data_IF_470231841651
#
_entry.id   IF_470231841651
#
_cell.length_a   1.000
_cell.length_b   1.000
_cell.length_c   1.000
_cell.angle_alpha   90.00
_cell.angle_beta   90.00
_cell.angle_gamma   90.00
#
_symmetry.space_group_name_H-M   'P 1'
#
loop_
_entity.id
_entity.type
_entity.pdbx_description
1 polymer ?
#
# COMPACT_ATOMS: atom_id res chain seq x y z
N UNK A 1 -13.92 4.07 7.16
CA UNK A 1 -13.81 2.53 7.31
C UNK A 1 -12.79 2.32 6.11
N UNK A 2 -12.06 1.73 6.04
CA UNK A 2 -10.61 1.56 4.99
C UNK A 2 -11.51 -0.04 4.20
N UNK A 3 -11.55 -0.06 3.22
CA UNK A 3 -12.16 -1.37 2.54
C UNK A 3 -11.07 -2.70 2.65
N UNK A 4 -11.99 -3.63 2.54
CA UNK A 4 -11.55 -5.24 2.39
C UNK A 4 -10.91 -5.37 1.21
N UNK A 5 -9.78 -6.40 1.32
CA UNK A 5 -8.82 -6.86 0.62
C UNK A 5 -10.36 -6.91 -0.94
N UNK A 6 -11.74 -7.33 -0.76
CA UNK A 6 -12.19 -8.13 -1.69
C UNK A 6 -12.69 -6.60 -2.58
N UNK A 7 -13.04 -5.48 -1.57
CA UNK A 7 -13.91 -4.19 -2.61
C UNK A 7 -12.59 -3.69 -3.16
N UNK A 8 -11.17 -3.80 -2.39
CA UNK A 8 -9.83 -3.31 -3.54
C UNK A 8 -9.64 -4.21 -4.89
N UNK A 9 -9.91 -5.27 -4.95
CA UNK A 9 -9.45 -5.97 -6.06
C UNK A 9 -11.07 -6.00 -6.79
N UNK A 10 -12.18 -5.87 -6.38
CA UNK A 10 -13.13 -5.62 -6.97
C UNK A 10 -13.32 -4.52 -7.93
N UNK A 11 -13.06 -3.30 -7.56
CA UNK A 11 -12.24 -1.89 -7.71
C UNK A 11 -11.43 -1.86 -9.08
N UNK A 12 -10.19 -2.94 -8.96
CA UNK A 12 -9.79 -2.79 -10.04
C UNK A 12 -10.20 -4.01 -10.67
N UNK A 13 -10.69 -5.28 -11.01
CA UNK A 13 -11.68 -5.85 -12.08
C UNK A 13 -12.56 -5.42 -12.53
N UNK A 14 -13.28 -4.43 -11.75
CA UNK A 14 -14.16 -3.19 -12.84
C UNK A 14 -13.72 -1.78 -13.58
N UNK A 15 -12.24 -1.75 -13.30
CA UNK A 15 -11.46 -0.61 -14.15
C UNK A 15 -12.09 0.70 -13.77
N UNK A 16 -11.92 0.68 -11.94
CA UNK A 16 -11.90 1.98 -11.70
C UNK A 16 -10.33 2.41 -11.00
N UNK A 17 -9.96 1.64 -11.12
CA UNK A 17 -8.75 1.89 -10.12
C UNK A 17 -7.53 1.59 -10.93
N UNK A 18 -6.00 2.03 -11.31
CA UNK A 18 -5.46 1.53 -12.21
C UNK A 18 -4.43 0.36 -10.80
N UNK A 19 -3.45 -0.20 -11.95
CA UNK A 19 -2.31 -1.23 -11.00
C UNK A 19 -2.02 -0.43 -9.63
N UNK A 20 -1.16 0.67 -10.45
CA UNK A 20 -0.67 1.45 -9.02
C UNK A 20 -1.12 1.71 -7.88
N UNK A 21 -2.46 1.90 -8.00
CA UNK A 21 -3.64 2.61 -6.82
C UNK A 21 -3.83 0.83 -6.07
N UNK A 22 -4.53 0.19 -7.13
CA UNK A 22 -4.37 -1.09 -6.31
C UNK A 22 -3.32 -1.38 -5.54
N UNK A 23 -1.87 -1.59 -5.77
CA UNK A 23 -0.73 -2.40 -5.27
C UNK A 23 -0.96 -1.26 -3.96
N UNK A 24 -0.72 0.18 -4.27
CA UNK A 24 -0.90 1.05 -3.06
C UNK A 24 -1.49 0.94 -1.47
N UNK A 25 -3.54 0.80 -2.23
CA UNK A 25 -4.18 0.55 -1.36
C UNK A 25 -3.81 -0.42 -0.71
N UNK A 26 -3.60 -1.86 -1.55
CA UNK A 26 -3.23 -2.99 -0.68
C UNK A 26 -1.80 -3.09 0.31
N UNK A 27 -1.17 -2.41 0.14
CA UNK A 27 -0.23 -1.98 1.24
C UNK A 27 -0.34 -1.03 2.21
N UNK A 28 -1.08 -0.36 2.03
CA UNK A 28 -1.84 0.45 3.24
C UNK A 28 -3.07 -0.79 3.68
N UNK A 29 -3.58 -1.28 3.40
CA UNK A 29 -4.45 -2.29 4.20
C UNK A 29 -3.60 -2.76 5.43
N UNK A 30 -2.74 -3.38 4.66
CA UNK A 30 -1.33 -4.12 5.72
C UNK A 30 -1.11 -3.72 7.21
N UNK A 31 -1.77 -2.06 7.32
CA UNK A 31 -1.78 -1.67 8.44
C UNK A 31 -2.58 -1.82 9.28
N UNK A 32 -3.29 -2.18 9.09
CA UNK A 32 -4.76 -2.86 9.96
C UNK A 32 -4.60 -4.39 9.63
N UNK A 33 -4.34 -4.79 8.94
CA UNK A 33 -3.95 -6.79 8.82
C UNK A 33 -2.80 -7.30 8.90
N UNK A 34 -2.84 -8.73 9.08
CA UNK A 34 -1.58 -9.51 8.92
C UNK A 34 -1.04 -9.51 7.11
N UNK A 35 -0.14 -8.72 6.99
CA UNK A 35 0.54 -8.91 5.59
C UNK A 35 0.03 -10.52 5.24
N UNK A 36 0.11 -11.80 5.97
CA UNK A 36 0.14 -13.33 5.08
C UNK A 36 -1.36 -13.25 4.72
N UNK A 37 -2.43 -12.47 5.75
CA UNK A 37 -3.64 -13.12 5.39
C UNK A 37 -4.46 -11.93 3.92
N UNK A 38 -3.54 -11.09 3.58
CA UNK A 38 -3.52 -10.28 2.33
C UNK A 38 -3.19 -10.73 1.39
N UNK A 39 -1.70 -11.54 1.29
CA UNK A 39 -1.21 -11.65 0.12
C UNK A 39 -1.41 -13.24 -0.40
N UNK A 40 -2.36 -14.33 1.09
CA UNK A 40 -2.95 -15.15 0.41
C UNK A 40 -4.19 -15.15 -0.28
N UNK A 41 -4.98 -14.17 -0.79
CA UNK A 41 -5.70 -13.63 -1.21
C UNK A 41 -5.39 -13.03 -2.79
N UNK A 42 -4.52 -12.83 -2.65
CA UNK A 42 -3.93 -11.97 -3.87
C UNK A 42 -3.33 -13.34 -5.18
N UNK A 43 -3.92 -12.58 -6.32
CA UNK A 43 -2.72 -13.45 -7.81
C UNK A 43 -1.44 -13.07 -8.02
N UNK A 44 -0.54 -14.02 -8.17
CA UNK A 44 1.13 -14.62 -7.75
C UNK A 44 1.72 -12.89 -8.60
N UNK A 45 0.96 -12.48 -10.03
CA UNK A 45 1.40 -11.34 -10.35
C UNK A 45 1.36 -9.76 -9.50
N UNK A 46 0.47 -9.43 -8.74
CA UNK A 46 0.40 -8.54 -8.00
C UNK A 46 1.38 -9.14 -6.76
N UNK A 47 1.48 -9.75 -6.17
CA UNK A 47 2.09 -10.00 -4.96
C UNK A 47 3.96 -10.08 -5.64
N UNK A 48 4.31 -10.18 -6.69
CA UNK A 48 5.62 -10.04 -7.40
C UNK A 48 5.89 -8.25 -7.41
N UNK A 49 4.52 -7.63 -7.60
CA UNK A 49 4.91 -6.25 -8.07
C UNK A 49 4.80 -5.62 -6.48
N UNK A 50 3.96 -5.80 -5.96
CA UNK A 50 4.20 -5.51 -4.41
C UNK A 50 5.82 -5.89 -3.43
N UNK A 51 5.71 -7.41 -3.63
CA UNK A 51 7.08 -7.31 -3.40
C UNK A 51 8.14 -6.56 -4.03
N UNK A 52 8.12 -6.15 -4.84
CA UNK A 52 9.49 -5.54 -5.72
C UNK A 52 9.16 -3.83 -5.12
N UNK A 53 7.96 -3.18 -5.25
CA UNK A 53 8.12 -1.49 -4.42
C UNK A 53 8.28 -1.74 -3.49
N UNK A 54 8.57 -2.77 -2.36
CA UNK A 54 8.84 -2.81 -0.80
C UNK A 54 9.87 -3.03 -0.56
N UNK A 55 10.73 -3.91 -2.13
CA UNK A 55 11.79 -4.12 -1.57
C UNK A 55 13.12 -3.57 -1.01
N UNK A 56 12.66 -2.01 -1.18
CA UNK A 56 13.73 -1.10 -1.21
C UNK A 56 12.95 0.21 0.01
N UNK A 57 12.88 -0.54 1.39
CA UNK A 57 11.62 0.43 2.09
C UNK A 57 12.24 1.86 2.26
N UNK A 58 11.59 3.18 2.44
CA UNK A 58 11.88 4.48 2.87
C UNK A 58 12.48 4.47 3.84
N UNK A 59 13.74 5.12 3.95
CA UNK A 59 14.24 5.68 5.53
C UNK A 59 13.03 6.74 6.37
N UNK A 60 12.63 7.05 5.55
CA UNK A 60 11.49 8.21 6.25
C UNK A 60 10.32 8.33 5.15
N UNK A 61 9.16 9.16 6.08
CA UNK A 61 8.01 9.00 5.58
C UNK A 61 8.07 10.03 4.41
N UNK A 62 8.86 11.26 4.95
CA UNK A 62 8.72 12.45 3.85
C UNK A 62 9.45 11.79 2.73
N UNK A 63 10.13 10.73 2.47
CA UNK A 63 10.69 10.14 1.06
C UNK A 63 9.47 9.62 0.17
N UNK A 64 8.17 9.51 0.93
CA UNK A 64 7.08 9.17 -0.28
C UNK A 64 6.71 10.37 -0.41
N UNK A 65 6.87 10.50 -2.11
CA UNK A 65 6.07 11.71 -2.88
C UNK A 65 4.79 10.67 -3.45
N UNK A 66 3.51 11.32 -3.01
CA UNK A 66 2.16 10.68 -3.62
C UNK A 66 2.29 11.47 -4.98
N UNK A 67 2.19 10.40 -5.77
CA UNK A 67 1.83 11.09 -7.30
C UNK A 67 0.30 10.70 -7.90
N UNK A 68 -0.61 11.86 -7.03
CA UNK A 68 -2.13 11.79 -7.58
C UNK A 68 -2.31 13.37 -7.77
N UNK A 69 -3.03 13.63 -8.63
CA UNK A 69 -3.03 15.38 -9.14
C UNK A 69 -4.80 16.32 -8.59
N UNK A 70 -4.26 17.34 -7.30
CA UNK A 70 -5.13 17.87 -7.30
C UNK A 70 -6.38 17.52 -7.03
N UNK A 71 -7.10 17.51 -5.87
CA UNK A 71 -8.13 16.85 -5.83
C UNK A 71 -9.57 18.08 -6.59
N UNK A 72 -10.04 18.10 -7.71
CA UNK A 72 -10.71 19.39 -8.14
C UNK A 72 -12.32 19.24 -7.05
N UNK A 73 -11.75 20.63 -6.40
CA UNK A 73 -12.59 21.25 -5.28
C UNK A 73 -13.27 20.68 -4.50
N UNK A 74 -12.05 20.56 -2.86
CA UNK A 74 -12.71 20.51 -2.03
C UNK A 74 -13.24 21.78 -1.28
N UNK A 75 -14.30 22.43 -0.39
CA UNK A 75 -14.23 23.48 0.37
C UNK A 75 -13.42 22.78 1.27
N UNK A 76 -12.44 22.25 1.71
CA UNK A 76 -11.45 21.97 2.43
C UNK A 76 -10.56 23.29 2.93
N UNK A 77 -9.85 23.25 4.68
CA UNK A 77 -8.80 24.52 4.42
C UNK A 77 -7.60 23.75 4.02
N UNK A 78 -6.47 24.51 3.62
CA UNK A 78 -5.10 24.40 3.41
C UNK A 78 -4.80 23.57 4.41
N UNK A 79 -4.70 23.89 5.71
CA UNK A 79 -4.85 22.79 6.41
C UNK A 79 -4.83 21.86 6.93
N UNK A 80 -5.85 21.29 6.23
CA UNK A 80 -6.95 20.17 5.97
C UNK A 80 -6.15 19.16 5.14
N UNK A 81 -6.08 19.86 3.97
CA UNK A 81 -5.16 19.23 3.01
C UNK A 81 -4.13 18.58 3.30
N UNK A 82 -3.30 19.39 3.95
CA UNK A 82 -1.98 19.33 4.28
C UNK A 82 -1.81 18.19 5.34
N UNK A 83 -2.55 17.72 6.39
CA UNK A 83 -2.99 17.53 7.21
C UNK A 83 -3.31 16.00 6.83
N UNK A 84 -4.48 15.64 5.64
CA UNK A 84 -4.66 14.71 5.08
C UNK A 84 -3.55 14.02 3.95
N UNK A 85 -2.37 14.99 3.25
CA UNK A 85 -1.43 14.48 2.80
C UNK A 85 -0.43 13.43 3.74
N UNK A 86 -0.21 14.63 4.94
CA UNK A 86 0.98 13.74 6.15
C UNK A 86 0.52 12.50 6.48
N UNK A 87 -0.80 12.48 6.79
CA UNK A 87 -1.32 11.11 7.17
C UNK A 87 -1.31 9.93 6.27
N UNK A 88 -1.59 10.54 4.61
CA UNK A 88 -1.67 9.61 3.63
C UNK A 88 0.19 8.81 3.73
N UNK A 89 0.97 10.35 3.63
CA UNK A 89 2.43 9.54 3.63
C UNK A 89 3.03 8.72 4.96
N UNK A 90 2.30 9.11 6.34
CA UNK A 90 2.54 7.92 7.38
C UNK A 90 2.22 6.56 6.98
N UNK A 91 0.97 6.22 6.01
CA UNK A 91 0.32 5.28 6.32
C UNK A 91 1.02 4.67 4.70
N UNK A 92 1.54 5.16 3.90
CA UNK A 92 2.28 4.33 3.13
C UNK A 92 3.65 4.07 4.06
N UNK A 93 3.99 5.18 4.19
CA UNK A 93 5.42 4.95 5.30
C UNK A 93 5.30 3.36 5.98
N UNK A 94 4.58 3.17 7.33
CA UNK A 94 4.16 2.18 7.57
C UNK A 94 3.86 1.12 6.91
N UNK A 95 2.79 0.86 6.15
CA UNK A 95 2.73 -0.18 5.39
C UNK A 95 3.34 -0.76 4.53
N UNK A 96 4.46 -0.05 3.76
CA UNK A 96 5.47 -0.48 2.69
C UNK A 96 6.75 -1.19 3.85
N UNK A 97 6.60 -0.51 5.40
CA UNK A 97 7.67 -0.89 6.31
C UNK A 97 7.43 -2.91 6.87
N UNK A 98 5.75 -2.56 6.89
CA UNK A 98 5.12 -4.00 7.45
C UNK A 98 4.99 -4.74 6.57
N UNK A 99 5.29 -5.14 5.05
CA UNK A 99 5.32 -5.85 3.73
C UNK A 99 6.84 -6.00 3.82
N UNK A 100 7.55 -4.86 3.49
CA UNK A 100 8.98 -5.44 3.31
C UNK A 100 9.17 -6.38 4.79
N UNK A 101 9.11 -6.14 5.80
CA UNK A 101 9.86 -7.19 7.23
C UNK A 101 8.82 -8.64 6.60
N UNK A 102 7.95 -8.62 6.81
CA UNK A 102 6.68 -10.15 6.11
C UNK A 102 7.59 -10.48 5.07
N UNK A 103 8.17 -10.23 3.79
CA UNK A 103 8.77 -11.00 2.93
C UNK A 103 10.51 -10.64 3.80
N UNK A 104 10.67 -10.19 4.10
CA UNK A 104 12.34 -10.29 4.00
C UNK A 104 12.59 -11.51 5.58
N UNK A 105 11.58 -11.56 6.46
CA UNK A 105 11.42 -12.68 7.37
C UNK A 105 10.92 -13.93 6.87
N UNK A 106 10.14 -13.95 5.76
CA UNK A 106 9.88 -15.52 4.56
C UNK A 106 11.53 -15.77 3.91
N UNK A 107 11.88 -14.96 3.42
CA UNK A 107 13.25 -15.14 2.88
C UNK A 107 14.19 -16.07 3.52
N UNK A 108 14.31 -15.57 4.99
CA UNK A 108 15.31 -16.07 5.85
C UNK A 108 14.94 -17.54 6.35
N UNK A 109 13.28 -18.13 6.49
CA UNK A 109 12.81 -19.36 6.93
C UNK A 109 12.85 -20.29 5.55
N UNK A 110 12.91 -19.99 4.44
CA UNK A 110 12.86 -21.02 3.45
C UNK A 110 14.34 -22.05 3.48
N UNK A 111 13.78 -23.27 4.00
CA UNK A 111 14.99 -24.01 3.48
C UNK A 111 16.01 -23.89 2.50
N UNK A 112 16.98 -23.91 3.28
CA UNK A 112 18.49 -23.92 1.33
C UNK A 112 18.31 -25.08 0.79
N UNK A 113 17.75 -24.89 0.10
CA UNK A 113 18.26 -26.27 -1.05
C UNK A 113 19.21 -26.38 -1.30
#
# INVERSE_FOLDING_TARGET
MSLSTEEILSAFGNGHITKEILISELIDLCIYNEPKEILARLPVDIVKDIKEKVKKPPSTCLKLIHLEGKNPRSHKSEKTVQLEEELQRIKGFAGIWRMHAHFYLSTQNEPRA
#
